data_IF_353097291069
#
_entry.id   IF_353097291069
#
_cell.length_a   1.000
_cell.length_b   1.000
_cell.length_c   1.000
_cell.angle_alpha   90.00
_cell.angle_beta   90.00
_cell.angle_gamma   90.00
#
_symmetry.space_group_name_H-M   'P 1'
#
loop_
_entity.id
_entity.type
_entity.pdbx_description
1 polymer ?
#
# COMPACT_ATOMS: atom_id res chain seq x y z
N UNK A 1 7.06 -3.09 -2.21
CA UNK A 1 5.60 -2.46 -2.04
C UNK A 1 4.31 -3.48 -2.09
N UNK A 2 3.74 -3.32 -0.86
CA UNK A 2 2.41 -4.35 -1.06
C UNK A 2 1.38 -3.29 -1.42
N UNK A 3 0.34 -3.51 -0.89
CA UNK A 3 -1.38 -3.03 -1.24
C UNK A 3 -1.96 -2.86 0.39
N UNK A 4 -2.70 -2.13 0.86
CA UNK A 4 -3.77 -2.25 1.42
C UNK A 4 -4.23 -3.52 1.18
N UNK A 5 -4.79 -4.30 0.20
CA UNK A 5 -4.87 -5.29 0.07
C UNK A 5 -4.31 -6.46 0.36
N UNK A 6 -3.11 -6.33 1.26
CA UNK A 6 -2.23 -7.24 2.08
C UNK A 6 -2.73 -7.24 3.32
N UNK A 7 -3.34 -6.21 3.64
CA UNK A 7 -4.14 -5.79 5.47
C UNK A 7 -5.49 -6.48 5.10
N UNK A 8 -6.46 -5.58 4.60
CA UNK A 8 -7.54 -6.17 4.26
C UNK A 8 -7.86 -6.93 2.80
N UNK A 9 -8.93 -7.16 2.49
CA UNK A 9 -8.99 -7.96 1.25
C UNK A 9 -10.43 -8.11 0.85
N UNK A 10 -10.41 -7.06 -0.44
CA UNK A 10 -12.25 -6.84 -1.05
C UNK A 10 -12.59 -8.60 -2.21
N UNK A 11 -13.81 -8.18 -2.58
CA UNK A 11 -14.48 -9.04 -2.94
C UNK A 11 -13.25 -8.89 -4.40
N UNK A 12 -13.27 -10.47 -5.28
CA UNK A 12 -13.03 -11.01 -6.63
C UNK A 12 -11.55 -10.04 -6.27
N UNK A 13 -10.42 -10.10 -4.73
CA UNK A 13 -9.41 -9.69 -4.93
C UNK A 13 -8.60 -10.79 -4.55
N UNK A 14 -8.72 -12.35 -3.92
CA UNK A 14 -8.95 -12.92 -3.08
C UNK A 14 -6.89 -13.33 -3.62
N UNK A 15 -6.65 -13.83 -4.76
CA UNK A 15 -5.21 -14.04 -5.12
C UNK A 15 -4.03 -12.58 -5.25
N UNK A 16 -4.86 -11.89 -5.46
CA UNK A 16 -4.10 -10.62 -5.18
C UNK A 16 -3.78 -10.08 -3.37
N UNK A 17 -4.46 -9.91 -2.70
CA UNK A 17 -4.94 -9.80 -1.45
C UNK A 17 -3.36 -10.91 -0.92
N UNK A 18 -3.82 -12.08 -1.16
CA UNK A 18 -2.89 -13.19 -0.86
C UNK A 18 -1.42 -13.09 -1.30
N UNK A 19 -1.63 -12.73 -2.60
CA UNK A 19 -0.06 -11.84 -2.92
C UNK A 19 0.64 -11.21 -2.00
N UNK A 20 -0.17 -10.24 -1.79
CA UNK A 20 -0.06 -8.73 -1.18
C UNK A 20 0.13 -9.47 0.78
N UNK A 21 -0.85 -10.19 1.05
CA UNK A 21 -0.21 -10.91 2.81
C UNK A 21 1.44 -11.30 2.52
N UNK A 22 1.51 -12.17 1.60
CA UNK A 22 3.25 -12.62 1.57
C UNK A 22 4.30 -11.48 1.18
N UNK A 23 4.10 -10.47 0.77
CA UNK A 23 4.98 -9.28 1.08
C UNK A 23 4.65 -8.61 2.30
N UNK A 24 3.94 -8.76 3.27
CA UNK A 24 4.24 -8.21 4.46
C UNK A 24 4.72 -9.11 5.07
N UNK A 25 4.71 -10.88 5.16
CA UNK A 25 4.76 -11.34 6.00
C UNK A 25 6.47 -11.72 5.86
N UNK A 26 7.02 -11.73 4.07
CA UNK A 26 8.55 -11.35 4.21
C UNK A 26 9.45 -9.80 4.17
N UNK A 27 8.61 -9.30 4.62
CA UNK A 27 9.07 -8.02 5.16
C UNK A 27 9.69 -7.95 6.55
N UNK A 28 8.64 -8.50 6.92
CA UNK A 28 8.73 -8.77 8.38
C UNK A 28 10.15 -10.15 8.76
N UNK A 29 10.32 -10.61 8.10
CA UNK A 29 11.27 -12.06 7.75
C UNK A 29 12.28 -11.66 8.18
N UNK A 30 12.32 -10.92 6.99
CA UNK A 30 13.53 -9.91 6.45
C UNK A 30 14.30 -9.46 7.93
N UNK A 31 13.31 -8.34 8.02
CA UNK A 31 13.71 -7.32 9.06
C UNK A 31 14.34 -8.09 10.03
N UNK A 32 13.80 -9.70 10.31
CA UNK A 32 14.13 -10.14 12.04
C UNK A 32 15.80 -10.65 11.34
N UNK A 33 15.79 -11.37 10.58
CA UNK A 33 16.76 -12.16 9.91
C UNK A 33 18.07 -11.43 9.39
N UNK A 34 17.72 -9.94 9.29
CA UNK A 34 19.01 -8.97 8.78
C UNK A 34 19.32 -7.70 9.90
N UNK A 35 18.39 -7.56 10.84
CA UNK A 35 18.46 -6.61 11.63
C UNK A 35 19.98 -6.18 12.27
N UNK A 36 20.71 -6.65 12.44
CA UNK A 36 22.21 -6.89 13.15
C UNK A 36 22.86 -6.82 11.83
N UNK A 37 22.70 -6.54 10.90
CA UNK A 37 23.45 -6.66 9.44
C UNK A 37 23.63 -5.34 9.07
N UNK A 38 22.50 -4.18 9.46
CA UNK A 38 22.73 -3.00 9.39
C UNK A 38 21.48 -2.77 7.87
N UNK A 39 20.50 -3.75 7.55
CA UNK A 39 19.72 -3.87 6.60
C UNK A 39 18.10 -3.76 6.79
N UNK A 40 17.41 -2.82 6.47
CA UNK A 40 16.17 -2.35 6.96
C UNK A 40 15.16 -2.70 5.95
N UNK A 41 14.11 -3.70 6.26
CA UNK A 41 12.92 -4.05 5.11
C UNK A 41 11.68 -3.29 5.91
N UNK A 42 11.18 -2.54 5.38
CA UNK A 42 9.70 -1.82 5.03
C UNK A 42 8.60 -2.12 3.88
N UNK A 43 7.81 -2.47 4.46
CA UNK A 43 6.36 -2.46 3.43
C UNK A 43 5.77 -0.95 3.27
N UNK A 44 5.45 -0.72 2.17
CA UNK A 44 4.73 0.35 2.36
C UNK A 44 3.09 -0.19 1.51
N UNK A 45 2.07 0.04 1.96
CA UNK A 45 0.76 -0.19 1.51
C UNK A 45 -0.55 0.69 1.17
N UNK A 46 -0.28 0.67 -0.21
CA UNK A 46 -0.86 2.12 -0.42
C UNK A 46 -2.30 1.78 -0.93
N UNK A 47 -3.06 2.31 -0.51
CA UNK A 47 -4.78 2.60 -0.79
C UNK A 47 -5.18 2.60 -2.71
N UNK A 48 -6.00 3.27 -2.45
CA UNK A 48 -5.77 4.11 -3.73
C UNK A 48 -5.61 4.87 -4.82
N UNK A 49 -4.54 4.66 -5.78
CA UNK A 49 -3.69 5.41 -6.27
C UNK A 49 -3.58 5.43 -8.05
N UNK A 50 -3.16 6.74 -8.67
CA UNK A 50 -3.38 7.23 -9.61
C UNK A 50 -2.76 6.73 -10.59
N UNK A 51 -2.84 5.37 -11.41
CA UNK A 51 -2.11 4.54 -11.77
C UNK A 51 -2.53 3.89 -12.49
N UNK A 52 -2.09 3.30 -14.18
CA UNK A 52 -2.65 2.72 -14.58
C UNK A 52 -2.93 1.10 -14.65
N UNK A 53 -2.05 0.91 -13.32
CA UNK A 53 -2.60 -0.97 -13.14
C UNK A 53 -4.61 -0.58 -12.02
N UNK A 54 -4.63 0.65 -11.58
CA UNK A 54 -5.96 0.85 -11.13
C UNK A 54 -7.20 1.22 -12.12
N UNK A 55 -6.93 1.51 -13.36
CA UNK A 55 -7.35 2.04 -14.61
C UNK A 55 -8.06 0.65 -15.02
N UNK A 56 -7.62 -0.12 -15.50
CA UNK A 56 -7.68 -1.85 -15.56
C UNK A 56 -8.57 -1.83 -14.20
N UNK A 57 -8.23 -2.12 -13.25
CA UNK A 57 -9.50 -2.40 -12.02
C UNK A 57 -10.70 -1.35 -12.19
N UNK A 58 -10.59 -0.47 -12.26
CA UNK A 58 -11.67 0.22 -12.38
C UNK A 58 -12.90 0.20 -13.54
N UNK A 59 -12.45 -0.77 -14.70
CA UNK A 59 -13.21 -1.05 -15.52
C UNK A 59 -14.52 -2.03 -15.49
N UNK A 60 -13.80 -2.75 -14.23
CA UNK A 60 -14.51 -4.06 -13.70
C UNK A 60 -15.70 -3.33 -12.37
N UNK A 61 -15.43 -2.19 -12.28
CA UNK A 61 -15.75 -1.26 -11.18
C UNK A 61 -17.30 -0.56 -11.87
N UNK A 62 -17.42 -0.57 -13.26
CA UNK A 62 -18.16 0.74 -14.39
C UNK A 62 -17.32 1.70 -14.78
N UNK A 63 -16.30 2.37 -14.40
CA UNK A 63 -15.24 2.94 -15.07
C UNK A 63 -14.49 4.17 -13.78
N UNK A 64 -13.26 4.33 -14.16
CA UNK A 64 -12.92 5.53 -13.50
C UNK A 64 -13.58 6.70 -12.85
N UNK A 65 -14.49 7.03 -13.76
CA UNK A 65 -15.28 8.29 -13.55
C UNK A 65 -16.07 8.04 -12.11
N UNK A 66 -16.91 6.45 -12.13
CA UNK A 66 -17.37 6.29 -11.14
C UNK A 66 -16.67 5.75 -10.30
N UNK A 67 -15.59 4.90 -10.04
CA UNK A 67 -14.39 5.16 -9.00
C UNK A 67 -14.73 6.31 -8.33
N UNK A 68 -14.11 7.35 -8.84
CA UNK A 68 -13.44 8.92 -8.18
C UNK A 68 -14.64 9.55 -7.54
N UNK A 69 -16.08 9.60 -8.52
CA UNK A 69 -17.35 9.97 -7.47
C UNK A 69 -17.84 9.07 -6.27
N UNK A 70 -17.63 7.85 -6.63
CA UNK A 70 -17.61 7.25 -5.14
C UNK A 70 -16.33 7.11 -4.14
N UNK A 71 -15.37 7.58 -4.59
CA UNK A 71 -14.48 7.33 -3.45
C UNK A 71 -14.09 7.71 -2.03
N UNK A 72 -14.66 8.36 -1.66
CA UNK A 72 -14.48 8.79 -0.28
C UNK A 72 -15.41 7.70 0.70
N UNK A 73 -16.55 7.15 0.03
CA UNK A 73 -16.73 5.82 0.63
C UNK A 73 -15.90 4.48 1.13
N UNK A 74 -14.50 4.39 0.44
CA UNK A 74 -13.55 3.35 0.95
C UNK A 74 -12.62 3.87 1.22
N UNK A 75 -12.46 4.91 0.96
CA UNK A 75 -11.26 6.03 1.06
C UNK A 75 -11.23 7.68 1.46
N UNK A 76 -11.22 7.96 2.71
CA UNK A 76 -11.90 9.07 3.74
C UNK A 76 -11.07 10.08 3.16
N UNK A 77 -10.38 10.03 2.40
CA UNK A 77 -9.54 11.37 1.77
C UNK A 77 -10.09 11.69 0.96
N UNK A 78 -10.94 11.36 0.30
CA UNK A 78 -11.65 11.49 -0.49
C UNK A 78 -11.39 12.00 -2.21
N UNK A 79 -10.33 11.01 -2.39
CA UNK A 79 -9.62 11.67 -3.56
C UNK A 79 -8.66 10.04 -3.46
N UNK A 80 -7.94 9.86 -4.66
CA UNK A 80 -7.09 8.90 -5.27
C UNK A 80 -5.95 9.61 -4.51
N UNK A 81 -4.87 8.76 -4.36
CA UNK A 81 -3.39 9.12 -4.23
C UNK A 81 -2.78 9.33 -5.44
N UNK A 82 -1.35 10.45 -5.71
CA UNK A 82 -0.60 10.89 -6.53
C UNK A 82 0.00 9.74 -6.26
N UNK A 83 1.08 9.34 -7.15
CA UNK A 83 2.18 8.35 -7.33
C UNK A 83 3.53 8.78 -6.33
N UNK A 84 3.42 10.63 -6.51
CA UNK A 84 4.42 11.07 -5.57
C UNK A 84 4.41 11.10 -4.56
N UNK A 85 3.40 11.09 -3.83
CA UNK A 85 2.83 11.07 -2.35
C UNK A 85 3.78 9.57 -2.15
N UNK A 86 3.23 8.06 -2.78
CA UNK A 86 3.76 7.09 -2.04
C UNK A 86 5.60 7.46 -2.40
N UNK A 87 5.51 7.79 -3.59
CA UNK A 87 7.94 7.89 -3.63
C UNK A 87 8.03 9.13 -2.42
N UNK A 88 7.46 10.04 -1.61
CA UNK A 88 8.14 10.56 -0.94
C UNK A 88 8.22 9.82 0.66
N UNK A 89 7.06 8.50 0.74
CA UNK A 89 7.03 7.79 1.55
C UNK A 89 8.79 7.04 1.25
N UNK A 90 8.88 6.56 0.44
CA UNK A 90 9.49 5.59 -0.11
C UNK A 90 11.12 6.05 0.41
N UNK A 91 11.20 7.35 -0.33
CA UNK A 91 12.20 8.21 -0.16
C UNK A 91 12.78 8.13 1.35
N UNK A 92 12.14 8.97 1.94
CA UNK A 92 12.06 8.67 3.40
C UNK A 92 12.48 7.37 4.47
N UNK A 93 11.96 6.35 3.84
CA UNK A 93 12.38 5.14 3.77
C UNK A 93 13.47 4.34 3.24
N UNK A 94 13.96 4.84 2.07
CA UNK A 94 15.44 4.74 1.89
C UNK A 94 16.23 5.36 2.71
N UNK A 95 15.80 6.79 3.31
CA UNK A 95 16.80 7.50 3.94
C UNK A 95 17.32 6.89 5.03
N UNK A 96 18.79 7.61 5.80
CA UNK A 96 19.48 6.88 7.37
C UNK A 96 18.07 8.20 8.01
N UNK A 97 17.21 9.11 8.24
CA UNK A 97 16.50 9.72 8.63
C UNK A 97 15.27 8.22 8.79
N UNK A 98 15.05 7.51 8.63
CA UNK A 98 14.80 6.25 8.88
C UNK A 98 15.09 4.98 9.34
N UNK A 99 16.41 5.43 10.19
CA UNK A 99 17.69 4.54 10.62
C UNK A 99 16.94 3.09 11.72
N UNK A 100 15.93 3.88 12.03
CA UNK A 100 15.44 3.13 13.31
C UNK A 100 13.94 2.57 13.34
N UNK A 101 13.66 2.35 11.75
CA UNK A 101 12.39 1.67 11.34
C UNK A 101 12.95 0.70 10.45
N UNK A 102 12.57 -0.57 10.72
CA UNK A 102 12.49 -1.71 9.89
C UNK A 102 11.40 -2.76 10.80
N UNK A 103 11.20 -3.53 9.32
CA UNK A 103 9.85 -4.58 9.69
C UNK A 103 7.86 -3.61 9.70
N UNK A 104 8.41 -2.59 9.78
CA UNK A 104 7.48 -1.46 9.76
C UNK A 104 6.25 -2.08 8.50
N UNK A 105 4.63 -2.40 8.78
CA UNK A 105 4.20 -2.09 7.53
C UNK A 105 3.20 -0.82 7.44
N UNK A 106 3.64 -0.11 7.07
CA UNK A 106 2.92 1.38 6.99
C UNK A 106 2.04 1.94 5.59
N UNK A 107 0.84 1.99 6.18
CA UNK A 107 -0.45 1.96 5.15
C UNK A 107 -0.48 3.73 4.81
N UNK A 108 -0.61 4.07 3.41
CA UNK A 108 -0.33 4.82 2.79
C UNK A 108 -1.74 4.87 1.59
N UNK A 109 -2.75 5.05 2.68
CA UNK A 109 -4.32 4.85 1.95
C UNK A 109 -5.68 5.79 2.14
N UNK A 110 -4.95 6.80 2.50
CA UNK A 110 -6.11 7.76 2.60
C UNK A 110 -6.87 7.60 3.21
N UNK A 111 -6.28 6.50 4.87
CA UNK A 111 -7.57 6.41 5.78
C UNK A 111 -8.10 5.26 5.63
N UNK A 112 -8.26 4.14 4.25
CA UNK A 112 -8.98 3.00 3.98
C UNK A 112 -8.85 2.11 4.82
N UNK A 113 -7.77 2.05 6.28
CA UNK A 113 -7.10 0.57 6.85
C UNK A 113 -8.06 0.96 8.02
N UNK A 114 -8.25 2.88 8.14
CA UNK A 114 -8.65 3.52 9.41
C UNK A 114 -9.70 3.37 9.95
N UNK A 115 -11.16 2.66 8.79
CA UNK A 115 -12.31 2.29 8.99
C UNK A 115 -12.75 1.03 9.52
#
# INVERSE_FOLDING_TARGET
MSSINGLVSEPFLAVYSASKGAVVMLTRGIALDYAKTGIRCNAICPGWVDTPINYAHAELLGGLQKVYEGISVFQPIGRPGEPREIAHLVLFLASDEASFITGSIISADGGMSAM
#
